data_IF_833420935438
#
_entry.id   IF_833420935438
#
_cell.length_a   1.000
_cell.length_b   1.000
_cell.length_c   1.000
_cell.angle_alpha   90.00
_cell.angle_beta   90.00
_cell.angle_gamma   90.00
#
_symmetry.space_group_name_H-M   'P 1'
#
loop_
_entity.id
_entity.type
_entity.pdbx_description
1 polymer ?
#
# COMPACT_ATOMS: atom_id res chain seq x y z
N UNK A 1 -57.75 44.57 31.02
CA UNK A 1 -56.80 43.31 31.63
C UNK A 1 -56.28 42.77 30.63
N UNK A 2 -55.30 42.05 30.98
CA UNK A 2 -54.27 41.62 30.33
C UNK A 2 -53.59 40.31 29.92
N UNK A 3 -53.47 39.56 29.05
CA UNK A 3 -52.77 38.41 29.00
C UNK A 3 -52.76 38.01 27.58
N UNK A 4 -51.99 38.28 26.15
CA UNK A 4 -50.55 37.22 26.19
C UNK A 4 -50.65 36.03 25.82
N UNK A 5 -50.29 35.61 24.66
CA UNK A 5 -49.65 34.64 23.76
C UNK A 5 -50.52 35.02 22.72
N UNK A 6 -49.57 34.37 21.14
CA UNK A 6 -48.49 33.49 21.13
C UNK A 6 -48.22 32.44 20.58
N UNK A 7 -48.56 31.95 19.73
CA UNK A 7 -48.11 32.08 18.02
C UNK A 7 -47.05 31.50 17.54
N UNK A 8 -46.41 31.29 16.36
CA UNK A 8 -45.74 30.55 15.07
C UNK A 8 -47.14 29.65 14.32
N UNK A 9 -46.58 29.57 13.31
CA UNK A 9 -47.61 28.42 12.30
C UNK A 9 -46.37 27.21 11.71
N UNK A 10 -46.74 26.45 11.93
CA UNK A 10 -46.42 25.05 11.32
C UNK A 10 -45.94 25.08 9.72
N UNK A 11 -44.23 25.59 9.27
CA UNK A 11 -44.32 25.04 8.37
C UNK A 11 -43.35 23.30 7.89
N UNK A 12 -43.83 22.32 7.44
CA UNK A 12 -43.94 21.06 7.45
C UNK A 12 -42.45 20.92 6.73
N UNK A 13 -41.47 21.26 7.30
CA UNK A 13 -39.74 20.94 6.43
C UNK A 13 -39.29 19.35 6.58
N UNK A 14 -40.20 18.48 5.42
CA UNK A 14 -39.77 17.48 5.53
C UNK A 14 -37.98 16.72 5.12
N UNK A 15 -37.12 17.07 6.07
CA UNK A 15 -35.94 16.92 5.72
C UNK A 15 -35.35 15.31 5.01
N UNK A 16 -35.16 15.06 3.61
CA UNK A 16 -34.65 13.92 3.08
C UNK A 16 -32.79 13.41 3.94
N UNK A 17 -32.93 12.56 4.54
CA UNK A 17 -31.79 12.44 5.07
C UNK A 17 -30.88 11.73 3.89
N UNK A 18 -30.09 12.09 3.34
CA UNK A 18 -29.30 11.39 2.62
C UNK A 18 -28.50 10.76 3.06
N UNK A 19 -28.36 9.95 3.35
CA UNK A 19 -26.98 8.50 3.71
C UNK A 19 -26.39 8.33 2.76
N UNK A 20 -25.65 9.63 3.10
CA UNK A 20 -23.82 9.49 2.68
C UNK A 20 -23.19 8.40 3.38
N UNK A 21 -23.28 6.89 3.06
CA UNK A 21 -22.43 5.61 3.71
C UNK A 21 -21.22 5.96 3.10
N UNK A 22 -20.42 6.68 3.78
CA UNK A 22 -19.18 6.73 3.64
C UNK A 22 -18.00 5.67 3.49
N UNK A 23 -18.38 4.36 2.76
CA UNK A 23 -17.18 3.69 3.00
C UNK A 23 -16.00 3.81 2.26
N UNK A 24 -15.51 3.18 2.32
CA UNK A 24 -13.76 3.45 1.81
C UNK A 24 -14.16 2.67 0.13
N UNK A 25 -14.32 3.59 -0.40
CA UNK A 25 -14.96 3.10 -1.45
C UNK A 25 -14.05 2.18 -2.26
N UNK A 26 -15.00 1.29 -2.66
CA UNK A 26 -14.34 0.22 -3.97
C UNK A 26 -14.96 1.04 -5.36
N UNK A 27 -14.01 0.79 -6.50
CA UNK A 27 -14.79 0.77 -7.52
C UNK A 27 -15.65 -0.34 -7.96
N UNK A 28 -16.97 -0.10 -7.74
CA UNK A 28 -17.94 -1.01 -7.99
C UNK A 28 -18.54 -0.17 -9.76
N UNK A 29 -18.50 -1.61 -10.15
CA UNK A 29 -19.42 -1.37 -11.81
C UNK A 29 -20.94 -1.93 -11.55
N UNK A 30 -22.17 -1.32 -11.78
CA UNK A 30 -23.29 -1.84 -11.98
C UNK A 30 -23.87 -1.88 -13.56
N UNK A 31 -24.70 -2.81 -13.30
CA UNK A 31 -25.46 -3.02 -14.66
C UNK A 31 -26.82 -2.21 -14.59
N UNK A 32 -27.67 -2.24 -15.64
CA UNK A 32 -28.92 -1.21 -15.85
C UNK A 32 -30.01 -1.53 -14.63
N UNK A 33 -29.70 -2.53 -14.28
CA UNK A 33 -30.65 -3.10 -12.71
C UNK A 33 -30.35 -2.80 -11.75
N UNK A 34 -28.90 -2.03 -11.28
CA UNK A 34 -28.19 -1.56 -9.88
C UNK A 34 -27.59 -2.49 -9.24
N UNK A 35 -27.57 -3.86 -10.41
CA UNK A 35 -26.66 -4.95 -9.98
C UNK A 35 -25.13 -4.91 -10.22
N UNK A 36 -24.18 -4.94 -9.00
CA UNK A 36 -22.60 -4.80 -8.96
C UNK A 36 -22.20 -6.41 -9.26
N UNK A 37 -21.57 -6.02 -10.46
CA UNK A 37 -21.01 -6.73 -11.54
C UNK A 37 -19.32 -6.90 -11.85
N UNK A 38 -18.69 -6.01 -11.11
CA UNK A 38 -16.90 -5.51 -11.25
C UNK A 38 -17.32 -5.04 -9.33
N UNK A 39 -15.97 -5.32 -8.87
CA UNK A 39 -15.65 -4.72 -7.59
C UNK A 39 -14.09 -4.63 -7.10
N UNK A 40 -13.44 -3.43 -7.36
CA UNK A 40 -12.29 -3.48 -7.54
C UNK A 40 -11.44 -2.04 -6.33
N UNK A 41 -10.44 -2.95 -5.64
CA UNK A 41 -9.94 -1.51 -4.53
C UNK A 41 -8.34 -1.78 -5.07
N UNK A 42 -7.98 -0.41 -5.25
CA UNK A 42 -6.18 -0.82 -5.66
C UNK A 42 -6.02 0.41 -5.12
N UNK A 43 -4.39 0.38 -5.16
CA UNK A 43 -3.70 1.64 -5.31
C UNK A 43 -2.72 1.74 -6.74
N UNK A 44 -3.15 2.85 -7.36
CA UNK A 44 -2.10 2.74 -8.38
C UNK A 44 -1.25 4.32 -8.50
N UNK A 45 0.04 4.24 -8.69
CA UNK A 45 0.55 5.41 -9.41
C UNK A 45 1.56 5.55 -10.48
N UNK A 46 1.67 6.09 -11.37
CA UNK A 46 2.46 6.23 -12.66
C UNK A 46 3.30 7.32 -12.85
N UNK A 47 3.84 7.02 -13.55
CA UNK A 47 5.29 7.51 -14.29
C UNK A 47 5.20 7.46 -15.54
N UNK A 48 5.00 9.00 -16.27
CA UNK A 48 4.67 9.41 -17.45
C UNK A 48 6.04 10.07 -18.18
N UNK A 49 6.70 9.93 -19.02
CA UNK A 49 7.58 10.73 -20.04
C UNK A 49 7.20 10.99 -21.16
N UNK A 50 7.28 12.95 -21.05
CA UNK A 50 6.80 13.55 -22.32
C UNK A 50 7.44 14.41 -22.71
N UNK A 51 7.43 15.64 -23.48
CA UNK A 51 8.19 16.45 -24.05
C UNK A 51 7.29 17.64 -23.62
N UNK A 52 8.30 18.99 -23.51
CA UNK A 52 7.67 20.02 -22.99
C UNK A 52 7.75 21.35 -24.67
N UNK A 53 7.19 22.26 -24.57
CA UNK A 53 7.06 22.76 -25.50
C UNK A 53 8.49 23.21 -26.24
N UNK A 54 9.55 23.44 -25.30
CA UNK A 54 11.34 23.72 -25.79
C UNK A 54 11.69 22.25 -26.62
N UNK A 55 11.22 21.23 -26.49
CA UNK A 55 11.76 19.98 -26.75
C UNK A 55 12.57 18.78 -25.84
N UNK A 56 12.67 19.54 -24.33
CA UNK A 56 13.35 18.63 -23.50
C UNK A 56 12.49 17.81 -22.95
N UNK A 57 12.49 16.33 -22.71
CA UNK A 57 12.22 15.58 -21.85
C UNK A 57 12.39 15.26 -20.47
N UNK A 58 10.87 15.23 -20.02
CA UNK A 58 10.60 15.86 -18.68
C UNK A 58 10.23 14.35 -18.14
N UNK A 59 9.71 13.88 -16.93
CA UNK A 59 8.86 12.87 -16.16
C UNK A 59 8.18 13.16 -15.29
N UNK A 60 6.76 13.11 -15.56
CA UNK A 60 5.67 13.60 -14.42
C UNK A 60 5.27 12.31 -13.56
N UNK A 61 5.12 12.49 -12.18
CA UNK A 61 4.42 11.69 -11.19
C UNK A 61 3.22 12.06 -11.26
N UNK A 62 2.62 10.88 -10.93
CA UNK A 62 1.09 11.45 -10.63
C UNK A 62 0.41 9.51 -9.83
N UNK A 63 -0.85 9.56 -9.04
CA UNK A 63 -0.98 9.05 -7.97
C UNK A 63 -3.02 8.95 -7.98
N UNK A 64 -3.38 7.68 -8.23
CA UNK A 64 -4.54 7.41 -8.07
C UNK A 64 -5.19 8.51 -6.82
N UNK A 65 -5.81 9.27 -7.13
CA UNK A 65 -6.32 10.34 -6.26
C UNK A 65 -7.56 9.49 -5.27
N UNK A 66 -7.85 10.10 -4.30
CA UNK A 66 -8.64 9.80 -3.36
C UNK A 66 -10.35 10.34 -3.74
N UNK A 67 -10.26 11.23 -4.63
CA UNK A 67 -11.69 11.73 -5.35
C UNK A 67 -11.57 10.76 -6.92
N UNK A 68 -10.93 9.46 -6.95
CA UNK A 68 -11.33 9.07 -7.70
C UNK A 68 -12.49 8.15 -8.33
N UNK A 69 -13.22 8.11 -9.30
CA UNK A 69 -14.54 7.43 -9.57
C UNK A 69 -14.44 6.83 -10.93
N UNK A 70 -15.47 6.07 -10.61
CA UNK A 70 -16.07 5.30 -11.95
C UNK A 70 -16.54 5.85 -13.00
N UNK A 71 -16.14 6.03 -13.51
CA UNK A 71 -16.77 6.32 -14.93
C UNK A 71 -17.69 5.75 -15.87
N UNK A 72 -19.05 5.64 -15.20
CA UNK A 72 -20.42 5.02 -15.73
C UNK A 72 -20.92 5.10 -17.36
N UNK A 73 -20.07 6.14 -17.82
CA UNK A 73 -20.20 6.16 -19.82
C UNK A 73 -18.75 5.42 -20.28
N UNK A 74 -17.72 4.90 -19.47
CA UNK A 74 -16.47 4.03 -20.57
C UNK A 74 -16.21 2.76 -18.91
N UNK A 75 -17.03 2.01 -18.45
CA UNK A 75 -17.48 0.59 -17.43
C UNK A 75 -18.66 0.47 -18.14
N UNK A 76 -18.66 -0.76 -18.24
CA UNK A 76 -19.70 -1.92 -18.32
C UNK A 76 -19.48 -3.79 -17.48
N UNK A 77 -20.78 -4.03 -17.41
CA UNK A 77 -20.66 -5.04 -16.93
C UNK A 77 -20.39 -6.11 -18.00
N UNK A 78 -20.27 -5.68 -19.39
CA UNK A 78 -20.52 -6.51 -20.37
C UNK A 78 -21.76 -7.25 -21.16
N UNK A 79 -21.67 -8.44 -21.82
CA UNK A 79 -22.99 -8.88 -22.24
C UNK A 79 -22.52 -10.66 -22.31
N UNK A 80 -23.26 -11.71 -21.74
CA UNK A 80 -22.64 -12.74 -21.83
C UNK A 80 -22.61 -13.39 -23.67
N UNK A 81 -21.67 -14.08 -23.71
CA UNK A 81 -20.95 -14.04 -25.37
C UNK A 81 -21.24 -12.88 -26.07
N UNK A 82 -20.86 -11.41 -25.84
CA UNK A 82 -20.98 -10.28 -26.76
C UNK A 82 -20.22 -9.29 -26.29
N UNK A 83 -19.78 -9.13 -24.96
CA UNK A 83 -18.65 -8.19 -24.70
C UNK A 83 -18.72 -8.28 -23.58
N UNK A 84 -16.95 -7.89 -23.32
CA UNK A 84 -16.20 -8.05 -22.31
C UNK A 84 -16.84 -7.17 -20.77
N UNK A 85 -16.67 -7.20 -18.99
CA UNK A 85 -16.55 -6.28 -18.50
C UNK A 85 -15.61 -5.69 -18.68
N UNK A 86 -16.07 -4.10 -18.39
CA UNK A 86 -14.84 -2.97 -17.80
C UNK A 86 -14.88 -1.73 -17.25
N UNK A 87 -13.94 -1.90 -16.08
CA UNK A 87 -13.81 -1.19 -15.23
C UNK A 87 -13.27 0.18 -16.09
N UNK A 88 -13.50 1.39 -15.94
CA UNK A 88 -13.12 2.44 -15.80
C UNK A 88 -13.08 3.61 -15.35
N UNK A 89 -11.91 4.22 -14.26
CA UNK A 89 -11.48 4.85 -13.10
C UNK A 89 -11.07 6.34 -13.60
N UNK A 90 -11.96 6.85 -13.25
CA UNK A 90 -11.53 8.50 -14.20
C UNK A 90 -10.69 9.45 -12.77
N UNK A 91 -10.08 10.10 -12.75
CA UNK A 91 -9.42 11.30 -11.73
C UNK A 91 -8.31 12.57 -12.12
N UNK A 92 -7.92 13.00 -11.60
CA UNK A 92 -6.98 14.12 -11.46
C UNK A 92 -7.89 15.14 -13.02
N UNK A 93 -7.55 16.00 -13.70
CA UNK A 93 -7.68 16.59 -14.64
C UNK A 93 -7.96 16.28 -15.55
N UNK A 94 -8.52 14.87 -16.17
CA UNK A 94 -8.92 14.03 -17.19
C UNK A 94 -7.90 13.16 -17.50
N UNK A 95 -7.44 12.22 -16.06
CA UNK A 95 -6.54 10.86 -16.79
C UNK A 95 -8.00 9.42 -16.19
N UNK A 96 -7.09 8.68 -16.99
CA UNK A 96 -8.36 7.42 -16.84
C UNK A 96 -7.76 6.34 -16.75
N UNK A 97 -7.48 5.16 -15.24
CA UNK A 97 -7.65 4.33 -15.73
C UNK A 97 -8.48 2.95 -16.10
N UNK A 98 -8.04 2.02 -16.85
CA UNK A 98 -8.96 1.14 -17.60
C UNK A 98 -8.68 -0.01 -17.29
N UNK A 99 -9.17 -1.09 -16.93
CA UNK A 99 -9.25 -2.53 -17.29
C UNK A 99 -10.30 -3.17 -17.81
N UNK A 100 -9.60 -4.07 -18.84
CA UNK A 100 -10.83 -4.70 -19.87
C UNK A 100 -10.76 -6.28 -19.32
N UNK A 101 -11.83 -7.29 -18.94
CA UNK A 101 -11.68 -7.96 -18.36
C UNK A 101 -11.96 -9.73 -19.55
N UNK A 102 -11.34 -10.72 -19.19
CA UNK A 102 -11.78 -11.81 -19.75
C UNK A 102 -12.23 -13.45 -18.76
N UNK A 103 -12.91 -13.95 -19.20
CA UNK A 103 -13.10 -15.18 -18.80
C UNK A 103 -12.93 -16.40 -19.61
N UNK A 104 -12.62 -17.15 -18.80
CA UNK A 104 -12.48 -18.72 -19.16
C UNK A 104 -13.82 -19.75 -18.94
N UNK A 105 -13.40 -20.97 -19.39
CA UNK A 105 -14.46 -21.68 -17.92
C UNK A 105 -13.52 -21.93 -16.82
N UNK A 106 -12.79 -21.17 -16.08
CA UNK A 106 -12.29 -21.88 -15.03
C UNK A 106 -11.29 -20.73 -14.56
N UNK A 107 -10.79 -19.36 -14.63
CA UNK A 107 -10.31 -18.59 -14.48
C UNK A 107 -11.19 -17.10 -15.17
N UNK A 108 -10.81 -16.07 -14.47
CA UNK A 108 -10.88 -14.58 -15.13
C UNK A 108 -9.65 -13.73 -14.80
N UNK A 109 -9.64 -12.90 -16.28
CA UNK A 109 -8.00 -12.09 -15.77
C UNK A 109 -8.66 -10.29 -16.26
N UNK A 110 -7.71 -9.70 -16.38
CA UNK A 110 -7.39 -8.57 -16.31
C UNK A 110 -6.38 -8.54 -17.97
N UNK A 111 -6.90 -8.69 -18.91
CA UNK A 111 -6.71 -8.96 -20.22
C UNK A 111 -5.78 -7.89 -20.75
N UNK A 112 -6.35 -6.75 -20.74
CA UNK A 112 -5.42 -5.32 -21.11
C UNK A 112 -5.70 -4.55 -20.08
N UNK A 113 -4.77 -3.87 -19.51
CA UNK A 113 -4.43 -2.34 -18.86
C UNK A 113 -4.39 -1.50 -19.63
N UNK A 114 -5.31 -0.51 -19.63
CA UNK A 114 -5.06 0.64 -20.63
C UNK A 114 -5.22 2.10 -19.47
N UNK A 115 -4.29 3.10 -20.11
CA UNK A 115 -4.20 4.13 -19.38
C UNK A 115 -4.04 5.59 -20.25
N UNK A 116 -4.97 6.46 -19.86
CA UNK A 116 -5.73 7.46 -20.83
C UNK A 116 -4.68 9.14 -19.90
N UNK A 117 -4.57 9.35 -20.58
CA UNK A 117 -3.40 10.71 -19.25
C UNK A 117 -3.84 11.87 -20.34
N UNK A 118 -4.37 12.98 -19.64
CA UNK A 118 -4.07 14.87 -20.36
C UNK A 118 -3.50 15.11 -20.38
N UNK A 119 -2.49 15.54 -21.22
CA UNK A 119 -1.38 16.31 -21.79
C UNK A 119 -1.73 17.68 -21.55
N UNK A 120 -2.57 17.91 -21.32
CA UNK A 120 -3.04 19.06 -21.07
C UNK A 120 -3.46 19.72 -19.66
N UNK A 121 -3.07 18.94 -18.63
CA UNK A 121 -3.37 19.52 -17.58
C UNK A 121 -2.14 19.40 -17.09
N UNK A 122 -1.85 21.01 -16.95
CA UNK A 122 -0.68 21.40 -16.59
C UNK A 122 0.14 21.46 -14.80
N UNK A 123 -0.75 20.71 -14.44
CA UNK A 123 -0.31 20.71 -12.82
C UNK A 123 0.21 19.65 -12.53
N UNK A 124 0.63 18.16 -13.64
CA UNK A 124 1.43 17.23 -13.77
C UNK A 124 2.23 17.34 -14.72
N UNK A 125 1.83 18.34 -16.45
CA UNK A 125 2.19 18.39 -17.04
C UNK A 125 2.84 19.40 -18.21
N UNK A 126 3.05 20.62 -16.27
CA UNK A 126 4.07 21.94 -16.85
C UNK A 126 4.84 21.67 -18.62
N UNK A 127 4.53 22.87 -19.39
CA UNK A 127 4.73 23.31 -20.51
C UNK A 127 4.73 22.21 -21.18
N UNK A 128 3.59 21.15 -21.60
CA UNK A 128 3.13 20.37 -22.61
C UNK A 128 2.41 21.01 -23.73
N UNK A 129 2.62 19.94 -24.84
CA UNK A 129 2.08 20.61 -25.74
C UNK A 129 0.78 19.79 -26.36
N UNK A 130 0.26 18.72 -25.61
CA UNK A 130 -0.43 17.63 -26.07
C UNK A 130 -1.67 17.45 -25.70
N UNK A 131 -2.68 16.85 -26.04
CA UNK A 131 -4.16 16.52 -25.32
C UNK A 131 -3.94 15.00 -24.83
N UNK A 132 -5.40 15.00 -24.99
CA UNK A 132 -4.92 13.22 -24.23
C UNK A 132 -4.58 12.18 -24.84
N UNK A 133 -3.94 11.65 -24.63
CA UNK A 133 -3.08 10.23 -24.57
C UNK A 133 -3.12 8.90 -24.43
N UNK A 134 -3.36 7.58 -25.23
CA UNK A 134 -3.52 6.61 -24.09
C UNK A 134 -2.15 5.33 -24.79
N UNK A 135 -2.01 4.66 -24.03
CA UNK A 135 -1.37 3.40 -23.91
C UNK A 135 -1.91 2.43 -23.30
N UNK A 136 -1.48 1.13 -23.32
CA UNK A 136 -2.05 -0.15 -23.16
C UNK A 136 -0.78 -1.38 -23.22
N UNK A 137 -1.51 -2.32 -22.08
CA UNK A 137 -0.21 -3.53 -22.61
C UNK A 137 -1.29 -4.84 -21.54
N UNK A 138 -0.97 -5.98 -22.31
CA UNK A 138 -1.67 -7.00 -21.11
C UNK A 138 -1.13 -7.18 -19.60
N UNK A 139 -1.93 -7.81 -19.38
CA UNK A 139 -1.19 -8.29 -17.81
C UNK A 139 -1.26 -9.85 -17.59
N UNK A 140 -0.41 -9.61 -16.41
CA UNK A 140 -0.77 -11.39 -15.33
C UNK A 140 -1.19 -11.85 -14.28
N UNK A 141 -2.34 -10.71 -14.13
CA UNK A 141 -3.58 -10.34 -13.47
C UNK A 141 -5.18 -11.39 -13.67
N UNK A 142 -5.15 -12.44 -13.07
CA UNK A 142 -5.61 -13.78 -13.29
C UNK A 142 -6.26 -14.26 -11.82
N UNK A 143 -7.20 -14.55 -11.52
CA UNK A 143 -7.68 -15.70 -10.52
C UNK A 143 -8.88 -16.66 -11.10
N UNK A 144 -8.92 -17.67 -10.23
CA UNK A 144 -10.23 -18.54 -10.24
C UNK A 144 -11.46 -18.08 -10.37
N UNK A 145 -12.83 -18.54 -11.17
CA UNK A 145 -13.90 -18.30 -10.92
C UNK A 145 -14.11 -18.40 -9.69
N UNK A 146 -15.44 -17.34 -8.96
CA UNK A 146 -15.79 -17.31 -7.68
C UNK A 146 -14.79 -17.06 -6.85
N UNK A 147 -13.61 -16.44 -7.27
CA UNK A 147 -13.10 -15.89 -5.67
C UNK A 147 -12.59 -14.44 -6.33
N UNK A 148 -12.08 -13.37 -5.16
CA UNK A 148 -10.84 -12.40 -5.24
C UNK A 148 -10.09 -12.89 -6.10
N UNK A 149 -9.71 -11.79 -6.86
CA UNK A 149 -8.31 -11.28 -6.88
C UNK A 149 -7.76 -10.70 -5.76
N UNK A 150 -6.56 -11.16 -5.31
CA UNK A 150 -5.81 -10.66 -4.13
C UNK A 150 -4.40 -10.28 -4.28
N UNK A 151 -3.98 -8.81 -4.29
CA UNK A 151 -2.36 -8.80 -4.56
C UNK A 151 -1.88 -7.88 -3.83
N UNK A 152 -1.22 -7.67 -2.92
CA UNK A 152 -0.63 -7.10 -1.48
C UNK A 152 0.77 -6.24 -2.06
N UNK A 153 1.64 -7.27 -2.95
CA UNK A 153 2.68 -6.94 -3.36
C UNK A 153 2.75 -6.07 -4.84
N UNK A 154 3.36 -4.90 -4.47
CA UNK A 154 3.99 -4.26 -5.94
C UNK A 154 3.86 -5.25 -7.02
N UNK A 155 2.93 -4.71 -8.29
CA UNK A 155 3.09 -5.34 -9.63
C UNK A 155 3.27 -4.04 -10.49
N UNK A 156 4.32 -4.19 -11.40
CA UNK A 156 4.41 -3.05 -12.70
C UNK A 156 4.42 -3.05 -13.74
N UNK A 157 4.25 -2.29 -14.70
CA UNK A 157 3.32 -2.52 -16.23
C UNK A 157 4.28 -1.32 -16.78
N UNK A 158 5.14 -1.58 -17.88
CA UNK A 158 5.91 -0.94 -18.07
C UNK A 158 5.06 -0.92 -19.97
N UNK A 159 4.54 0.69 -19.79
CA UNK A 159 3.80 1.15 -21.15
C UNK A 159 4.49 1.94 -22.58
N UNK A 160 5.71 1.49 -22.28
CA UNK A 160 6.84 2.05 -23.44
C UNK A 160 6.96 3.38 -22.90
N UNK A 161 6.69 4.55 -23.05
CA UNK A 161 6.93 6.06 -22.51
C UNK A 161 5.88 5.88 -20.67
N UNK A 162 5.47 5.15 -20.35
CA UNK A 162 4.59 5.05 -19.29
C UNK A 162 4.62 4.05 -18.75
N UNK A 163 5.30 3.78 -17.06
CA UNK A 163 5.10 2.54 -15.96
C UNK A 163 4.28 3.27 -15.14
N UNK A 164 3.29 1.62 -14.62
CA UNK A 164 2.17 1.76 -14.13
C UNK A 164 2.26 0.84 -12.88
N UNK A 165 2.07 1.24 -12.09
CA UNK A 165 2.70 0.90 -10.68
C UNK A 165 1.11 0.03 -9.67
N UNK A 166 0.41 -0.93 -9.43
CA UNK A 166 -0.43 -1.45 -8.79
C UNK A 166 0.12 -2.48 -7.79
N UNK A 167 -0.86 -1.90 -6.44
CA UNK A 167 -0.70 -2.48 -5.07
C UNK A 167 -1.71 -2.45 -4.26
N UNK A 168 -1.54 -3.06 -3.27
CA UNK A 168 -3.28 -3.15 -2.76
C UNK A 168 -4.33 -3.91 -3.24
N UNK A 169 -3.99 -4.62 -4.05
CA UNK A 169 -5.03 -5.05 -5.84
C UNK A 169 -5.98 -6.07 -4.77
N UNK A 170 -6.91 -5.81 -4.86
CA UNK A 170 -8.20 -6.51 -4.79
C UNK A 170 -9.51 -6.35 -5.27
N UNK A 171 -9.70 -7.46 -6.23
CA UNK A 171 -10.61 -7.04 -7.69
C UNK A 171 -10.88 -8.76 -7.84
N UNK A 172 -12.29 -8.49 -7.87
CA UNK A 172 -13.42 -9.11 -8.95
C UNK A 172 -14.18 -8.87 -10.29
N UNK A 173 -14.47 -9.75 -10.93
CA UNK A 173 -15.42 -9.46 -12.26
C UNK A 173 -16.12 -10.61 -12.21
N UNK A 174 -17.23 -10.63 -12.64
CA UNK A 174 -18.29 -11.24 -13.11
C UNK A 174 -18.77 -12.15 -11.83
N UNK A 175 -19.37 -11.14 -10.96
CA UNK A 175 -19.73 -11.94 -9.61
C UNK A 175 -21.35 -12.00 -9.69
N UNK A 176 -21.23 -13.71 -9.05
CA UNK A 176 -22.36 -14.87 -9.01
C UNK A 176 -23.58 -13.93 -7.90
N UNK A 177 -23.54 -13.47 -7.08
CA UNK A 177 -23.77 -12.85 -5.69
C UNK A 177 -23.69 -11.28 -5.46
N UNK A 178 -23.02 -10.80 -6.30
CA UNK A 178 -22.96 -9.07 -6.69
C UNK A 178 -22.28 -8.76 -5.50
N UNK A 179 -21.20 -9.66 -4.97
CA UNK A 179 -20.55 -9.00 -3.85
C UNK A 179 -18.97 -10.05 -3.93
N UNK A 180 -18.40 -9.53 -2.71
CA UNK A 180 -17.07 -10.03 -3.07
C UNK A 180 -17.03 -11.07 -2.43
N UNK A 181 -16.52 -12.65 -3.33
CA UNK A 181 -16.22 -13.90 -2.58
C UNK A 181 -15.37 -13.90 -1.47
N UNK A 182 -15.67 -14.89 -0.60
CA UNK A 182 -15.35 -15.38 0.39
C UNK A 182 -13.99 -16.08 0.05
N UNK A 183 -13.55 -16.29 -1.03
CA UNK A 183 -12.29 -17.12 -1.20
C UNK A 183 -11.52 -16.04 -1.95
N UNK A 184 -10.29 -16.72 -2.24
CA UNK A 184 -9.21 -15.70 -2.78
C UNK A 184 -8.42 -16.08 -3.69
N UNK A 185 -7.42 -15.95 -4.59
CA UNK A 185 -7.08 -16.61 -5.71
C UNK A 185 -5.74 -14.90 -5.33
N UNK A 186 -4.78 -15.72 -4.72
CA UNK A 186 -3.37 -14.98 -3.93
C UNK A 186 -2.61 -14.70 -5.47
N UNK A 187 -2.00 -13.46 -5.87
CA UNK A 187 -1.34 -13.60 -6.77
C UNK A 187 -0.04 -13.82 -6.29
N UNK A 188 0.84 -14.17 -7.34
CA UNK A 188 2.44 -14.92 -7.68
C UNK A 188 3.17 -14.55 -6.52
N UNK A 189 3.61 -12.49 -6.51
CA UNK A 189 4.61 -12.47 -5.41
C UNK A 189 4.31 -12.56 -3.75
N UNK A 190 2.64 -12.45 -3.45
CA UNK A 190 2.31 -13.17 -2.43
C UNK A 190 2.53 -14.27 -1.48
N UNK A 191 2.51 -15.37 -2.45
CA UNK A 191 2.86 -16.39 -2.29
C UNK A 191 4.33 -16.86 -1.88
N UNK A 192 4.31 -17.73 -0.24
CA UNK A 192 5.58 -18.05 0.11
C UNK A 192 6.17 -18.80 -0.52
N UNK A 193 7.31 -19.44 -0.63
CA UNK A 193 7.92 -20.41 -1.41
C UNK A 193 7.94 -21.25 -0.62
N UNK A 194 7.46 -22.31 -0.95
CA UNK A 194 7.58 -24.23 -0.16
C UNK A 194 8.58 -24.90 -0.49
N UNK A 195 10.11 -24.64 0.40
CA UNK A 195 11.43 -25.28 -0.01
C UNK A 195 11.11 -27.01 0.74
N UNK A 196 11.25 -27.80 0.14
CA UNK A 196 11.17 -29.02 0.46
C UNK A 196 11.99 -29.38 1.68
N UNK A 197 11.80 -29.97 2.93
CA UNK A 197 12.72 -30.17 4.15
C UNK A 197 13.35 -31.09 4.06
N UNK A 198 14.55 -31.04 4.01
CA UNK A 198 15.71 -32.62 4.21
C UNK A 198 15.93 -32.87 5.46
N UNK A 199 15.70 -34.30 5.97
CA UNK A 199 15.66 -34.49 7.22
C UNK A 199 17.30 -34.89 7.38
N UNK A 200 17.81 -35.09 8.37
CA UNK A 200 19.15 -35.26 8.91
C UNK A 200 19.69 -36.16 10.27
N UNK A 201 20.16 -37.04 9.93
CA UNK A 201 20.52 -38.28 11.10
C UNK A 201 21.55 -37.81 12.02
N UNK A 202 21.99 -37.55 13.74
CA UNK A 202 22.81 -36.94 13.76
C UNK A 202 24.17 -37.88 14.18
N UNK A 203 25.26 -37.30 14.10
CA UNK A 203 26.51 -38.11 15.08
C UNK A 203 27.48 -36.71 15.16
N UNK A 204 28.39 -36.88 16.42
CA UNK A 204 29.25 -36.06 16.72
C UNK A 204 30.42 -36.44 16.62
N UNK A 205 31.36 -34.76 16.21
CA UNK A 205 33.00 -35.15 17.16
C UNK A 205 33.54 -33.64 16.58
N UNK A 206 34.36 -32.79 17.27
CA UNK A 206 34.94 -31.64 17.49
C UNK A 206 36.26 -31.68 16.95
N UNK A 207 36.61 -30.80 15.43
CA UNK A 207 38.09 -30.82 14.93
C UNK A 207 37.49 -28.71 14.54
N UNK A 208 38.36 -27.96 15.39
CA UNK A 208 38.96 -26.88 14.72
C UNK A 208 39.57 -26.25 13.66
N UNK A 209 38.66 -25.81 12.82
CA UNK A 209 39.76 -25.19 11.80
C UNK A 209 38.58 -23.81 10.88
N UNK A 210 38.83 -22.72 10.69
CA UNK A 210 38.39 -21.90 9.79
C UNK A 210 36.40 -21.50 10.20
N UNK A 211 36.58 -20.25 10.25
CA UNK A 211 35.13 -20.38 10.38
C UNK A 211 34.23 -19.60 9.24
N UNK A 212 33.52 -20.16 8.68
CA UNK A 212 32.59 -19.63 7.84
C UNK A 212 31.64 -18.86 7.70
N UNK A 213 30.98 -18.02 6.91
CA UNK A 213 30.58 -16.88 7.57
C UNK A 213 28.76 -17.38 8.16
N UNK A 214 28.40 -16.03 9.08
CA UNK A 214 27.25 -16.67 9.37
C UNK A 214 25.99 -16.13 8.21
N UNK A 215 24.80 -16.81 8.54
CA UNK A 215 23.49 -16.71 7.68
C UNK A 215 23.25 -15.08 7.85
N UNK A 216 22.85 -14.76 6.62
CA UNK A 216 22.22 -13.08 6.84
C UNK A 216 21.44 -12.94 8.19
N UNK A 217 22.15 -12.11 9.21
CA UNK A 217 21.46 -12.02 10.92
C UNK A 217 20.66 -10.71 10.22
N UNK A 218 19.34 -10.61 10.83
CA UNK A 218 18.04 -9.65 10.73
C UNK A 218 19.13 -8.48 11.23
N UNK A 219 18.44 -7.58 10.48
CA UNK A 219 19.35 -6.02 11.55
C UNK A 219 18.79 -5.78 12.79
N UNK A 220 19.62 -5.46 14.01
CA UNK A 220 19.22 -5.66 15.02
C UNK A 220 18.45 -3.86 15.50
N UNK A 221 17.47 -4.66 16.23
CA UNK A 221 16.10 -3.90 17.39
C UNK A 221 16.83 -2.43 17.81
N UNK A 222 16.77 -1.19 17.00
CA UNK A 222 17.23 0.46 17.78
C UNK A 222 15.50 0.62 18.34
N UNK A 223 16.02 1.33 18.93
CA UNK A 223 15.33 2.21 20.22
C UNK A 223 15.65 3.91 19.88
N UNK A 224 14.39 4.74 19.28
CA UNK A 224 14.17 6.15 18.98
C UNK A 224 13.04 6.80 19.51
N UNK A 225 13.54 7.77 20.18
CA UNK A 225 12.45 8.70 20.53
C UNK A 225 13.13 9.99 20.50
N UNK A 226 11.15 10.81 19.51
CA UNK A 226 11.39 11.98 19.40
C UNK A 226 10.72 13.04 20.35
N UNK A 227 11.15 13.83 21.64
CA UNK A 227 10.45 14.70 21.81
C UNK A 227 10.17 16.46 20.98
N UNK A 228 9.30 16.47 21.32
CA UNK A 228 8.63 17.77 20.98
C UNK A 228 8.35 18.58 21.96
N UNK A 229 7.31 20.06 21.75
CA UNK A 229 7.27 20.43 22.64
C UNK A 229 6.20 20.08 24.01
N UNK A 230 5.69 19.10 23.40
CA UNK A 230 4.55 18.85 24.53
C UNK A 230 5.09 17.08 25.01
N UNK A 231 6.34 17.17 25.14
CA UNK A 231 6.96 15.35 25.07
C UNK A 231 7.29 14.49 24.35
N UNK A 232 7.33 13.10 24.35
CA UNK A 232 7.66 12.27 23.54
C UNK A 232 6.70 12.39 22.58
N UNK A 233 6.91 12.78 21.03
CA UNK A 233 5.72 12.62 20.60
C UNK A 233 6.30 11.57 19.51
N UNK A 234 7.34 10.66 18.95
CA UNK A 234 7.70 9.58 18.45
C UNK A 234 7.97 8.61 19.19
N UNK A 235 8.34 7.38 19.32
CA UNK A 235 8.49 6.53 20.05
C UNK A 235 8.01 5.12 18.95
N UNK A 236 9.67 4.75 18.74
CA UNK A 236 9.68 3.30 17.68
C UNK A 236 11.15 2.58 18.46
N UNK A 237 10.57 1.37 18.19
CA UNK A 237 11.76 0.25 18.32
C UNK A 237 11.59 -0.34 16.70
N UNK A 238 12.54 -0.77 16.08
CA UNK A 238 12.79 -1.25 14.82
C UNK A 238 14.02 -1.63 14.68
N UNK A 239 14.52 -2.58 14.00
CA UNK A 239 15.47 -3.36 13.42
C UNK A 239 15.21 -2.68 11.84
N UNK A 240 16.18 -2.21 10.79
CA UNK A 240 16.49 -1.25 9.44
C UNK A 240 17.06 -2.38 8.60
N UNK A 241 16.99 -2.85 7.18
CA UNK A 241 17.76 -3.09 6.19
C UNK A 241 17.76 -2.03 4.93
N UNK A 242 18.11 -1.18 4.33
CA UNK A 242 17.82 -0.28 3.10
C UNK A 242 18.52 -1.55 2.47
N UNK A 243 17.89 -1.53 1.33
CA UNK A 243 17.90 -2.56 -0.08
C UNK A 243 18.38 -1.55 -0.85
N UNK A 244 18.86 -1.44 -1.95
CA UNK A 244 19.28 -0.29 -2.69
C UNK A 244 20.30 -1.26 -4.20
N UNK A 245 18.97 -1.50 -5.57
CA UNK A 245 19.26 -1.81 -6.18
C UNK A 245 20.21 -0.62 -7.03
N UNK A 246 21.59 -0.37 -8.04
CA UNK A 246 21.76 0.01 -8.58
C UNK A 246 22.56 0.39 -9.96
N UNK A 247 22.81 1.35 -11.05
CA UNK A 247 23.02 0.98 -12.33
C UNK A 247 24.58 1.44 -12.20
N UNK A 248 25.45 0.34 -12.63
CA UNK A 248 27.09 -0.17 -12.62
C UNK A 248 27.83 0.85 -13.45
N UNK A 249 28.96 1.44 -13.48
CA UNK A 249 29.33 2.16 -14.93
C UNK A 249 29.94 0.67 -15.65
N UNK A 250 29.82 -0.45 -15.63
CA UNK A 250 29.95 -1.62 -16.24
C UNK A 250 28.48 -2.23 -17.50
N UNK A 251 27.88 -0.77 -17.23
CA UNK A 251 26.10 -1.16 -17.69
C UNK A 251 25.41 -2.41 -16.92
N UNK A 252 25.98 -3.05 -16.00
CA UNK A 252 25.51 -4.59 -15.11
C UNK A 252 24.75 -3.13 -14.01
N UNK A 253 23.81 -4.16 -13.24
CA UNK A 253 22.85 -4.13 -11.98
C UNK A 253 23.71 -4.62 -10.69
N UNK A 254 24.02 -3.50 -10.18
CA UNK A 254 24.45 -3.71 -8.72
C UNK A 254 23.76 -3.70 -7.68
N UNK A 255 24.10 -4.43 -6.48
CA UNK A 255 22.94 -4.49 -5.27
C UNK A 255 23.93 -4.10 -3.87
N UNK A 256 23.48 -2.98 -3.27
CA UNK A 256 23.63 -2.72 -1.88
C UNK A 256 22.89 -2.97 -0.80
N UNK A 257 22.96 -3.48 0.32
CA UNK A 257 22.41 -3.80 1.64
C UNK A 257 23.11 -3.52 2.54
N UNK A 258 22.10 -2.51 3.14
CA UNK A 258 22.58 -2.04 4.64
C UNK A 258 21.85 -1.86 5.49
N UNK A 259 22.88 -3.28 6.42
CA UNK A 259 21.97 -3.19 7.69
C UNK A 259 22.21 -2.07 8.78
N UNK A 260 21.43 -1.19 9.09
CA UNK A 260 21.74 -0.36 10.11
C UNK A 260 21.77 -0.82 11.41
N UNK A 261 23.08 -0.25 12.13
CA UNK A 261 23.40 -1.02 13.77
C UNK A 261 22.84 0.44 14.49
N UNK A 262 22.28 0.36 15.47
CA UNK A 262 21.49 1.19 16.59
C UNK A 262 22.46 2.10 16.94
N UNK A 263 23.31 1.70 17.48
CA UNK A 263 24.63 2.23 18.54
C UNK A 263 25.10 3.33 17.71
N UNK A 264 25.37 3.22 16.34
CA UNK A 264 25.85 3.98 15.23
C UNK A 264 25.33 4.69 14.45
N UNK A 265 23.57 4.64 14.56
CA UNK A 265 22.61 5.60 14.17
C UNK A 265 22.36 6.56 14.97
N UNK A 266 22.45 7.96 14.66
CA UNK A 266 21.69 8.99 15.25
C UNK A 266 20.46 9.44 14.76
N UNK A 267 19.41 9.56 15.60
CA UNK A 267 17.96 10.07 15.52
C UNK A 267 17.64 11.53 15.75
N UNK A 268 17.09 12.08 15.04
CA UNK A 268 16.14 13.12 15.27
C UNK A 268 15.44 13.44 14.74
N UNK A 269 13.80 14.41 14.83
CA UNK A 269 12.56 14.34 14.16
C UNK A 269 12.11 15.95 14.94
N UNK A 270 10.75 15.93 14.68
CA UNK A 270 9.76 16.88 14.49
C UNK A 270 8.33 16.38 14.83
N UNK A 271 7.52 16.82 15.90
CA UNK A 271 5.98 16.60 15.23
C UNK A 271 5.11 17.96 15.70
N UNK A 272 4.05 18.11 15.31
CA UNK A 272 3.11 19.28 14.77
C UNK A 272 1.78 18.44 15.33
N UNK A 273 0.53 19.42 15.17
CA UNK A 273 -0.77 18.51 15.40
C UNK A 273 -0.99 17.30 14.56
N UNK A 274 -0.66 17.61 13.07
CA UNK A 274 -1.50 16.25 12.36
C UNK A 274 0.07 15.44 11.45
N UNK A 275 1.16 16.10 11.78
CA UNK A 275 2.20 15.64 10.96
C UNK A 275 3.45 15.14 12.16
N UNK A 276 4.43 13.94 12.03
CA UNK A 276 5.45 13.88 12.53
C UNK A 276 6.69 12.87 12.07
N UNK A 277 7.58 13.30 12.10
CA UNK A 277 8.91 12.96 11.47
C UNK A 277 9.86 12.28 12.29
N UNK A 278 10.23 11.09 11.81
CA UNK A 278 11.48 10.68 12.21
C UNK A 278 12.79 10.40 11.38
N UNK A 279 13.68 11.20 11.44
CA UNK A 279 15.00 10.99 10.35
C UNK A 279 16.19 10.47 11.18
N UNK A 280 16.46 9.27 11.07
CA UNK A 280 17.56 8.08 11.27
C UNK A 280 18.85 8.48 10.35
N UNK A 281 19.70 8.31 11.04
CA UNK A 281 20.71 8.39 9.87
C UNK A 281 21.97 7.79 10.62
N UNK A 282 22.70 6.82 9.04
CA UNK A 282 23.90 6.09 9.41
C UNK A 282 25.11 6.47 8.71
N UNK A 283 25.95 6.49 8.96
CA UNK A 283 27.08 6.65 7.98
C UNK A 283 26.56 7.85 6.93
N UNK A 284 26.61 7.43 5.71
CA UNK A 284 26.12 8.44 4.84
C UNK A 284 24.85 7.86 4.29
N UNK A 285 24.00 7.21 5.01
CA UNK A 285 22.38 7.22 4.77
C UNK A 285 21.81 8.09 6.04
N UNK A 286 20.59 8.63 4.94
CA UNK A 286 19.46 8.90 5.83
C UNK A 286 18.36 8.69 5.26
N UNK A 287 17.40 7.89 6.37
CA UNK A 287 16.10 7.87 6.18
C UNK A 287 14.99 8.71 6.61
N UNK A 288 14.08 9.29 6.14
CA UNK A 288 12.87 10.30 6.87
C UNK A 288 11.65 9.73 6.89
N UNK A 289 11.17 9.01 7.74
CA UNK A 289 9.77 8.56 8.22
C UNK A 289 8.46 9.59 8.44
N UNK A 290 8.13 9.58 7.85
CA UNK A 290 6.89 10.89 7.86
C UNK A 290 5.81 9.94 7.90
N UNK A 291 5.01 10.43 9.36
CA UNK A 291 3.40 9.87 9.93
C UNK A 291 2.72 10.93 9.70
N UNK A 292 1.21 10.45 9.31
CA UNK A 292 -0.04 11.57 9.65
C UNK A 292 -1.24 10.91 10.26
N UNK A 293 -1.68 12.01 11.05
CA UNK A 293 -2.52 11.79 11.93
C UNK A 293 -3.81 11.76 11.29
N UNK A 294 -4.79 10.73 10.64
CA UNK A 294 -6.45 11.10 10.42
C UNK A 294 -7.37 11.85 11.38
N UNK A 295 -7.56 13.01 11.83
CA UNK A 295 -8.19 13.16 12.69
C UNK A 295 -9.46 12.75 12.88
N UNK A 296 -10.01 12.73 11.58
CA UNK A 296 -11.59 12.34 12.03
C UNK A 296 -11.65 10.74 12.08
N UNK A 297 -10.67 9.90 12.12
CA UNK A 297 -10.61 8.34 12.76
C UNK A 297 -10.16 8.11 14.04
N UNK A 298 -9.46 9.04 14.45
CA UNK A 298 -8.03 8.89 15.48
C UNK A 298 -7.43 8.06 15.05
N UNK A 299 -6.72 7.74 13.91
CA UNK A 299 -5.75 6.93 13.67
C UNK A 299 -4.18 7.56 12.70
N UNK A 300 -2.95 7.08 13.46
CA UNK A 300 -2.01 7.91 12.74
C UNK A 300 -1.58 6.33 11.48
N UNK A 301 -0.78 6.49 10.81
CA UNK A 301 -0.51 5.81 9.64
C UNK A 301 1.57 6.80 8.71
N UNK A 302 2.20 5.69 8.59
CA UNK A 302 2.75 6.01 7.85
C UNK A 302 2.54 6.56 6.61
N UNK A 303 2.93 8.23 6.15
CA UNK A 303 2.34 8.54 4.66
C UNK A 303 3.50 8.40 4.16
N UNK A 304 4.71 8.15 4.33
CA UNK A 304 5.99 8.34 3.31
C UNK A 304 7.55 8.29 4.10
N UNK A 305 7.90 7.56 3.37
CA UNK A 305 9.37 7.52 3.55
C UNK A 305 11.05 8.28 2.18
N UNK A 306 11.24 9.38 3.33
CA UNK A 306 12.87 9.39 2.47
C UNK A 306 13.81 9.16 2.60
N UNK A 307 14.64 8.58 1.56
CA UNK A 307 15.74 8.04 1.28
C UNK A 307 16.88 8.94 0.75
N UNK A 308 17.46 9.11 1.44
CA UNK A 308 19.00 9.91 0.93
C UNK A 308 20.36 8.92 1.27
N UNK A 309 21.32 8.42 0.24
CA UNK A 309 22.54 7.81 0.71
C UNK A 309 23.50 8.23 -0.63
N UNK A 310 24.69 7.89 -0.50
CA UNK A 310 25.61 7.38 -0.89
C UNK A 310 25.99 5.93 -1.37
N UNK A 311 26.12 6.31 -3.20
CA UNK A 311 26.30 4.17 -3.63
C UNK A 311 27.81 4.09 -3.16
N UNK A 312 27.72 2.83 -3.41
CA UNK A 312 29.64 2.26 -3.96
C UNK A 312 29.82 2.48 -4.86
N UNK A 313 31.39 2.84 -5.10
CA UNK A 313 32.55 3.30 -6.23
C UNK A 313 32.25 2.88 -7.60
N UNK A 314 31.60 1.95 -8.00
CA UNK A 314 31.55 0.85 -8.88
C UNK A 314 30.49 1.25 -9.47
N UNK A 315 29.57 2.55 -8.93
CA UNK A 315 28.23 2.86 -8.99
C UNK A 315 28.28 3.88 -10.38
N UNK A 316 27.42 4.12 -11.41
CA UNK A 316 27.51 5.68 -12.25
C UNK A 316 27.03 6.77 -11.50
N UNK A 317 25.53 6.28 -10.91
CA UNK A 317 25.59 7.38 -10.20
C UNK A 317 26.82 7.72 -8.33
N UNK A 318 26.55 8.29 -8.18
CA UNK A 318 27.63 8.52 -6.35
C UNK A 318 26.29 8.30 -4.92
N UNK A 319 25.23 9.40 -5.43
CA UNK A 319 24.09 9.04 -4.33
C UNK A 319 22.54 8.99 -4.67
N UNK A 320 21.51 8.41 -4.37
CA UNK A 320 20.36 8.67 -4.57
C UNK A 320 19.83 9.56 -3.24
N UNK A 321 18.94 10.04 -3.67
CA UNK A 321 17.81 10.74 -3.12
C UNK A 321 16.42 10.69 -3.43
N UNK A 322 15.75 9.79 -2.91
CA UNK A 322 14.20 9.09 -3.28
C UNK A 322 13.42 9.19 -2.63
N UNK A 323 12.38 9.58 -2.69
CA UNK A 323 11.00 9.25 -1.89
C UNK A 323 9.57 8.62 -2.67
N UNK A 324 9.36 7.95 -1.01
CA UNK A 324 7.36 8.12 -1.48
C UNK A 324 6.42 8.91 -0.38
N UNK A 325 5.49 9.06 -1.11
CA UNK A 325 4.50 10.31 0.09
C UNK A 325 3.24 9.46 -0.19
N UNK A 326 2.74 8.25 -1.01
CA UNK A 326 1.49 7.36 -0.93
C UNK A 326 1.68 5.88 0.09
N UNK A 327 2.56 6.27 1.22
CA UNK A 327 2.10 5.44 2.63
C UNK A 327 1.34 5.06 2.62
N UNK A 328 0.77 3.76 3.35
CA UNK A 328 -0.34 3.79 4.64
C UNK A 328 -0.44 2.43 5.74
N UNK A 329 0.85 2.51 6.00
CA UNK A 329 1.43 1.06 6.35
C UNK A 329 1.64 1.84 8.08
N UNK A 330 2.05 0.64 8.93
CA UNK A 330 2.20 1.05 10.06
C UNK A 330 1.33 1.81 10.68
N UNK A 331 0.17 1.08 10.79
CA UNK A 331 -1.37 2.25 11.10
C UNK A 331 -2.31 1.65 12.60
N UNK A 332 -1.90 2.68 13.12
CA UNK A 332 -2.65 2.43 14.62
C UNK A 332 -3.43 3.31 14.99
N UNK A 333 -4.57 3.32 16.29
CA UNK A 333 -5.18 4.14 16.66
C UNK A 333 -4.47 4.93 17.49
N UNK A 334 -4.53 6.74 17.40
CA UNK A 334 -3.86 7.39 18.62
C UNK A 334 -4.09 6.88 19.72
N UNK A 335 -2.59 7.00 20.69
CA UNK A 335 -2.59 6.02 21.61
C UNK A 335 -2.27 5.08 21.88
N UNK A 336 -1.99 3.94 20.87
CA UNK A 336 -1.56 2.71 21.06
C UNK A 336 -0.45 2.48 20.00
N UNK A 337 0.15 2.04 20.36
CA UNK A 337 1.41 1.23 19.03
C UNK A 337 1.08 0.43 18.46
N UNK A 338 1.58 0.24 16.94
CA UNK A 338 1.85 -0.77 15.94
C UNK A 338 2.79 -1.28 16.35
N UNK A 339 2.18 -2.63 16.18
CA UNK A 339 3.33 -3.88 16.34
C UNK A 339 3.55 -5.09 15.52
N UNK A 340 4.44 -5.39 14.64
CA UNK A 340 4.74 -6.44 13.82
C UNK A 340 5.93 -6.95 14.29
N UNK A 341 6.19 -8.26 14.34
CA UNK A 341 7.09 -8.94 14.70
C UNK A 341 7.94 -9.82 13.48
N UNK A 342 7.46 -10.06 12.23
CA UNK A 342 7.60 -10.20 11.04
C UNK A 342 8.60 -8.99 9.91
N UNK A 343 8.90 -9.84 9.43
CA UNK A 343 9.61 -8.82 7.65
C UNK A 343 8.34 -7.55 7.61
N UNK A 344 8.69 -6.49 7.44
CA UNK A 344 7.78 -5.54 6.55
C UNK A 344 8.61 -4.88 5.67
N UNK A 345 8.48 -4.84 4.35
CA UNK A 345 8.94 -4.48 3.46
C UNK A 345 8.10 -3.11 2.87
N UNK A 346 9.44 -2.01 3.36
CA UNK A 346 8.47 -0.72 2.64
C UNK A 346 8.92 -0.49 1.33
N UNK A 347 8.39 0.27 0.16
CA UNK A 347 8.87 -0.09 -1.00
C UNK A 347 8.87 1.59 -1.24
N UNK A 348 10.14 1.96 -1.56
CA UNK A 348 10.25 3.20 -1.89
C UNK A 348 10.38 3.86 -3.40
N UNK A 349 11.27 2.88 -3.71
CA UNK A 349 10.95 2.77 -5.37
C UNK A 349 11.37 1.15 -5.60
N UNK A 350 11.26 0.95 -6.64
CA UNK A 350 11.51 -0.57 -7.72
C UNK A 350 13.24 -1.21 -7.40
N UNK A 351 13.79 0.15 -6.88
CA UNK A 351 14.92 -0.02 -6.82
C UNK A 351 15.78 0.27 -5.22
N UNK A 352 14.75 0.81 -4.50
CA UNK A 352 15.24 1.15 -2.92
C UNK A 352 14.04 0.74 -1.96
N UNK A 353 14.47 -0.40 -1.02
CA UNK A 353 13.02 -1.13 -0.29
C UNK A 353 13.65 -0.50 1.03
N UNK A 354 13.16 -0.20 1.96
CA UNK A 354 13.10 0.13 3.44
C UNK A 354 12.63 -1.62 4.47
N UNK A 355 13.60 -2.60 4.84
CA UNK A 355 12.84 -3.93 5.44
C UNK A 355 12.86 -3.39 6.75
N UNK A 356 11.70 -3.71 7.45
CA UNK A 356 11.63 -3.24 8.94
C UNK A 356 11.42 -4.74 9.29
N UNK A 357 11.78 -4.76 10.85
CA UNK A 357 11.91 -5.96 11.64
C UNK A 357 11.88 -5.44 13.34
N UNK A 358 10.69 -6.29 13.86
CA UNK A 358 10.47 -6.54 15.36
C UNK A 358 10.20 -4.90 15.68
N UNK A 359 9.54 -4.24 14.37
CA UNK A 359 9.08 -2.65 14.59
C UNK A 359 7.43 -3.07 15.95
N UNK A 360 7.90 -2.08 16.82
CA UNK A 360 6.73 -1.33 17.62
C UNK A 360 7.12 -0.04 17.28
N UNK A 361 6.10 1.09 17.29
CA UNK A 361 5.93 2.22 16.56
C UNK A 361 4.72 3.14 17.51
N UNK A 362 4.51 4.00 17.50
CA UNK A 362 3.80 5.08 18.61
C UNK A 362 3.89 6.34 18.23
N UNK A 363 3.06 7.08 17.09
CA UNK A 363 3.42 8.91 17.03
C UNK A 363 2.18 9.47 17.69
N UNK A 364 1.95 11.18 17.71
CA UNK A 364 1.50 11.95 18.27
C UNK A 364 1.47 11.95 19.83
N UNK A 365 0.38 11.31 20.38
CA UNK A 365 0.09 10.64 21.75
C UNK A 365 0.76 9.77 22.29
N UNK A 366 1.62 9.85 23.39
CA UNK A 366 2.55 8.62 24.13
C UNK A 366 2.62 9.32 25.18
N UNK A 367 2.10 8.36 26.51
CA UNK A 367 1.82 8.99 28.07
C UNK A 367 3.49 7.98 28.67
N UNK A 368 3.62 8.91 29.52
CA UNK A 368 4.93 7.94 30.16
C UNK A 368 6.42 7.95 28.98
N UNK A 369 6.58 8.15 27.98
CA UNK A 369 7.22 7.72 26.77
C UNK A 369 7.07 6.31 26.83
N UNK A 370 5.71 5.53 27.44
CA UNK A 370 5.84 4.32 27.03
C UNK A 370 4.77 3.78 25.28
N UNK A 371 4.99 2.55 25.22
CA UNK A 371 3.94 2.55 24.17
C UNK A 371 2.65 1.84 24.81
N UNK A 372 1.23 2.82 24.67
CA UNK A 372 0.25 2.55 24.50
C UNK A 372 -0.27 1.48 24.13
N UNK A 373 -1.50 0.22 24.61
CA UNK A 373 -1.99 -1.12 24.68
C UNK A 373 -1.80 -1.37 23.56
N UNK A 374 -0.89 -1.92 22.98
CA UNK A 374 -0.79 -1.94 21.12
C UNK A 374 -1.66 -3.38 21.23
N UNK A 375 -2.53 -3.18 20.04
CA UNK A 375 -3.17 -4.64 19.56
C UNK A 375 -1.85 -5.19 18.77
N UNK A 376 -1.39 -6.57 19.39
CA UNK A 376 -0.38 -7.44 18.43
C UNK A 376 -1.61 -7.91 17.38
N UNK A 377 -0.85 -8.08 16.30
CA UNK A 377 -1.44 -8.06 14.93
C UNK A 377 -1.23 -9.55 14.34
N UNK A 378 -1.15 -10.61 15.62
CA UNK A 378 -1.02 -11.99 15.35
C UNK A 378 -2.39 -12.49 14.16
N UNK A 379 -1.96 -12.95 13.18
CA UNK A 379 -2.74 -13.43 12.16
C UNK A 379 -2.99 -15.32 12.55
N UNK A 380 -3.75 -15.26 13.60
CA UNK A 380 -4.55 -16.82 14.05
C UNK A 380 -4.97 -16.94 13.04
N UNK A 381 -4.34 -18.36 12.03
CA UNK A 381 -5.70 -18.93 11.54
C UNK A 381 -5.74 -20.16 12.36
N UNK A 382 -6.85 -20.41 12.76
CA UNK A 382 -7.12 -21.45 13.47
C UNK A 382 -7.52 -22.94 12.94
N UNK A 383 -6.65 -23.68 11.93
CA UNK A 383 -6.65 -24.57 11.50
C UNK A 383 -7.47 -25.83 12.24
N UNK A 384 -8.65 -26.09 12.19
CA UNK A 384 -9.26 -27.26 12.63
C UNK A 384 -8.64 -28.90 11.71
N UNK A 385 -7.19 -28.95 11.53
CA UNK A 385 -6.71 -29.77 11.06
C UNK A 385 -5.65 -30.30 12.15
N UNK A 386 -5.51 -31.76 12.87
CA UNK A 386 -4.89 -32.20 13.51
C UNK A 386 -3.30 -32.38 13.00
N UNK A 387 -2.49 -31.88 13.90
CA UNK A 387 -0.67 -31.88 13.16
C UNK A 387 -0.10 -30.77 12.81
N UNK A 388 1.06 -30.69 13.04
CA UNK A 388 2.07 -30.26 12.42
C UNK A 388 2.28 -28.76 13.18
N UNK A 389 3.28 -28.27 13.38
CA UNK A 389 3.61 -26.93 14.41
C UNK A 389 4.55 -26.45 13.96
N UNK A 390 4.37 -25.25 13.04
CA UNK A 390 5.22 -24.16 13.00
C UNK A 390 4.87 -22.88 12.25
N UNK A 391 4.11 -21.58 12.99
CA UNK A 391 3.41 -20.80 12.42
C UNK A 391 4.01 -19.62 11.95
N UNK A 392 4.41 -19.62 10.70
CA UNK A 392 4.64 -17.93 10.38
C UNK A 392 3.77 -17.23 10.37
N UNK A 393 3.81 -16.12 11.15
CA UNK A 393 2.94 -15.13 11.70
C UNK A 393 3.43 -14.08 10.62
N UNK A 394 2.36 -13.63 9.98
CA UNK A 394 2.47 -12.00 8.64
C UNK A 394 1.29 -10.83 9.59
N UNK A 395 1.99 -9.76 9.35
CA UNK A 395 0.99 -8.66 9.99
C UNK A 395 -0.21 -8.15 9.24
N UNK A 396 -1.38 -8.98 8.93
CA UNK A 396 -2.03 -8.76 8.11
C UNK A 396 -3.25 -8.57 8.60
N UNK A 397 -4.34 -7.13 8.61
CA UNK A 397 -5.67 -6.76 9.32
C UNK A 397 -6.86 -7.59 8.74
N UNK A 398 -7.12 -8.08 10.34
CA UNK A 398 -8.48 -8.97 9.85
C UNK A 398 -9.54 -7.77 10.12
N UNK A 399 -10.67 -7.76 9.29
CA UNK A 399 -11.81 -7.13 9.35
C UNK A 399 -12.85 -8.45 9.82
N UNK A 400 -13.26 -7.73 11.17
CA UNK A 400 -14.28 -8.31 12.15
C UNK A 400 -15.34 -7.92 11.32
N UNK A 401 -16.64 -8.32 11.07
CA UNK A 401 -17.68 -8.01 11.18
C UNK A 401 -18.12 -8.78 12.05
N UNK A 402 -18.70 -8.66 13.04
CA UNK A 402 -19.80 -9.79 13.83
C UNK A 402 -20.96 -9.30 13.72
N UNK A 403 -21.58 -9.99 12.91
CA UNK A 403 -23.36 -9.91 13.09
C UNK A 403 -23.82 -10.92 14.40
N UNK A 404 -23.98 -10.61 15.35
CA UNK A 404 -25.07 -11.57 16.12
C UNK A 404 -26.52 -11.16 15.42
N UNK A 405 -27.16 -12.73 15.06
CA UNK A 405 -28.29 -13.25 15.33
C UNK A 405 -28.68 -13.32 16.29
N UNK A 406 -29.52 -12.61 17.26
CA UNK A 406 -30.42 -13.29 18.48
C UNK A 406 -31.38 -13.85 17.91
N UNK A 407 -31.69 -15.20 18.10
CA UNK A 407 -32.90 -15.90 17.59
C UNK A 407 -33.64 -16.20 19.48
N UNK A 408 -34.75 -15.52 19.72
CA UNK A 408 -35.81 -15.96 20.53
C UNK A 408 -37.07 -15.72 19.94
N UNK A 409 -37.97 -16.71 20.59
CA UNK A 409 -39.88 -17.27 20.59
C UNK A 409 -40.13 -15.90 19.70
#
# INVERSE_FOLDING_TARGET
MARVGGGRGLFLAARLLAFLQMSSSAFEVNDQSGKVCIIANLSASFSVEYHTKSGQQLTAHLALAQNAEVLANKSSCGKENVSAPILAIGFGAGHLLQMSFTKTSKLYSVDELTFIYNLSDTTVFPNSTGGEKNVSQKTNIQADLDTRYRCFSTNRINMSVVTITLSNVTLQAYLVNHTLSGNETVCAADKTPTTPVATTPTSQTPTTSQAPTSPPQNPMTGKYNVTGTNGTCVLAHMGLQLNVTYLRKDGKTGLDVLNFVPVNTSFSGSCDHSSAFLSLTFGRTRLVFQFLLNASTEKFFLQGVNVTTALPSEAKETKIDVFNHSMSELRAKLGNSYKCNAEEKLWVTDHVFVNLFDVQVQVFKIDENKFGAGKLHTSTLSSVVKGFNKIGKTCKFKHIGVFFSESSL
#
